data_IF_224537654568
#
_entry.id   IF_224537654568
#
_cell.length_a   1.000
_cell.length_b   1.000
_cell.length_c   1.000
_cell.angle_alpha   90.00
_cell.angle_beta   90.00
_cell.angle_gamma   90.00
#
_symmetry.space_group_name_H-M   'P 1'
#
loop_
_entity.id
_entity.type
_entity.pdbx_description
1 polymer ?
#
# COMPACT_ATOMS: atom_id res chain seq x y z
N UNK A 1 9.81 18.71 -13.38
CA UNK A 1 10.56 18.43 -12.28
C UNK A 1 10.75 16.79 -12.02
N UNK A 2 11.47 16.61 -11.37
CA UNK A 2 12.54 14.97 -11.48
C UNK A 2 12.17 14.69 -10.14
N UNK A 3 11.04 13.28 -9.90
CA UNK A 3 11.12 12.82 -8.94
C UNK A 3 11.21 11.73 -8.70
N UNK A 4 12.18 11.02 -7.52
CA UNK A 4 12.80 9.58 -7.53
C UNK A 4 11.40 8.64 -6.39
N UNK A 5 10.81 7.96 -7.18
CA UNK A 5 9.48 7.53 -6.26
C UNK A 5 9.97 5.75 -6.00
N UNK A 6 10.31 5.71 -5.04
CA UNK A 6 10.32 3.96 -4.21
C UNK A 6 9.39 3.09 -4.24
N UNK A 7 9.33 2.01 -4.86
CA UNK A 7 7.91 1.36 -5.09
C UNK A 7 7.92 0.26 -4.22
N UNK A 8 7.27 -0.25 -3.58
CA UNK A 8 6.70 -1.21 -2.74
C UNK A 8 7.80 -2.38 -2.98
N UNK A 9 8.55 -2.70 -3.92
CA UNK A 9 9.38 -3.58 -3.89
C UNK A 9 10.82 -3.43 -3.58
N UNK A 10 11.15 -1.95 -2.80
CA UNK A 10 12.16 -1.29 -2.73
C UNK A 10 13.04 -0.59 -4.13
N UNK A 11 12.82 -0.86 -5.09
CA UNK A 11 13.13 -0.41 -6.11
C UNK A 11 12.93 0.82 -6.40
N UNK A 12 13.50 1.79 -6.85
CA UNK A 12 13.33 3.07 -7.56
C UNK A 12 13.08 3.23 -8.59
N UNK A 13 11.91 4.48 -8.93
CA UNK A 13 11.76 4.83 -10.21
C UNK A 13 11.90 6.20 -10.54
N UNK A 14 12.88 6.54 -11.66
CA UNK A 14 12.45 8.21 -12.03
C UNK A 14 11.11 8.57 -12.60
N UNK A 15 10.34 9.65 -12.21
CA UNK A 15 9.15 10.04 -12.98
C UNK A 15 9.40 11.74 -12.86
N UNK A 16 9.25 11.97 -14.21
CA UNK A 16 9.07 13.25 -14.32
C UNK A 16 7.90 13.76 -14.78
N UNK A 17 7.36 15.08 -14.40
CA UNK A 17 6.57 15.86 -13.49
C UNK A 17 6.83 17.30 -14.09
N UNK A 18 5.70 17.76 -14.38
CA UNK A 18 5.71 19.66 -14.50
C UNK A 18 5.81 19.73 -13.28
N UNK A 19 6.79 20.91 -13.81
CA UNK A 19 6.55 22.14 -12.04
C UNK A 19 5.39 22.61 -11.67
N UNK A 20 4.89 22.94 -12.42
CA UNK A 20 3.10 23.32 -11.87
C UNK A 20 2.46 21.70 -11.31
N UNK A 21 2.83 20.33 -11.64
CA UNK A 21 2.22 19.12 -11.13
C UNK A 21 1.48 19.52 -9.93
N UNK A 22 0.24 18.51 -9.26
CA UNK A 22 -0.21 18.13 -8.13
C UNK A 22 0.45 16.93 -7.97
N UNK A 23 0.39 16.63 -6.65
CA UNK A 23 0.81 15.47 -5.92
C UNK A 23 -0.11 14.69 -6.43
N UNK A 24 -1.60 14.64 -7.30
CA UNK A 24 -2.24 13.70 -7.69
C UNK A 24 -1.58 13.52 -9.25
N UNK A 25 -1.00 14.38 -9.83
CA UNK A 25 -0.87 14.11 -11.37
C UNK A 25 0.69 12.96 -11.53
N UNK A 26 1.59 13.55 -10.00
CA UNK A 26 2.63 12.57 -9.74
C UNK A 26 2.15 10.66 -9.52
N UNK A 27 1.14 10.95 -8.73
CA UNK A 27 0.52 9.71 -8.44
C UNK A 27 -0.12 8.76 -9.55
N UNK A 28 -0.94 9.64 -10.87
CA UNK A 28 -1.23 8.99 -11.76
C UNK A 28 -0.49 7.94 -12.79
N UNK A 29 0.66 9.17 -12.86
CA UNK A 29 1.84 8.86 -13.67
C UNK A 29 2.84 7.48 -13.29
N UNK A 30 2.85 7.47 -11.82
CA UNK A 30 3.77 6.40 -11.58
C UNK A 30 2.93 5.19 -11.48
N UNK A 31 1.23 4.99 -11.23
CA UNK A 31 0.62 4.41 -10.68
C UNK A 31 0.06 3.07 -12.58
N UNK A 32 0.55 4.53 -13.70
CA UNK A 32 0.05 3.95 -15.04
C UNK A 32 1.38 3.30 -15.38
N UNK A 33 2.40 3.74 -15.33
CA UNK A 33 4.00 3.07 -14.78
C UNK A 33 3.95 1.74 -14.66
N UNK A 34 3.37 1.53 -13.57
CA UNK A 34 2.86 0.30 -12.99
C UNK A 34 2.06 -0.33 -13.45
N UNK A 35 1.37 -0.14 -14.05
CA UNK A 35 -0.12 -0.93 -14.13
C UNK A 35 -1.15 -1.55 -13.44
N UNK A 36 -0.97 -0.25 -12.34
CA UNK A 36 -1.78 -0.10 -11.15
C UNK A 36 -2.82 0.48 -11.75
N UNK A 37 -4.49 0.01 -11.56
CA UNK A 37 -5.59 0.59 -12.08
C UNK A 37 -6.21 1.23 -10.66
N UNK A 38 -6.26 0.58 -9.94
CA UNK A 38 -7.14 1.28 -8.97
C UNK A 38 -6.11 2.35 -7.59
N UNK A 39 -5.83 3.64 -8.30
CA UNK A 39 -4.96 4.60 -7.87
C UNK A 39 -5.25 5.07 -6.33
N UNK A 40 -6.72 5.01 -6.28
CA UNK A 40 -7.11 5.59 -4.70
C UNK A 40 -6.84 4.85 -3.55
N UNK A 41 -6.29 3.45 -3.78
CA UNK A 41 -5.68 2.91 -2.55
C UNK A 41 -4.06 3.20 -2.32
N UNK A 42 -3.54 3.80 -3.56
CA UNK A 42 -1.64 4.51 -3.50
C UNK A 42 -1.99 5.83 -2.85
N UNK A 43 -1.06 6.22 -2.08
CA UNK A 43 -0.47 7.47 -2.21
C UNK A 43 1.01 7.40 -1.78
N UNK A 44 1.59 8.93 -2.18
CA UNK A 44 2.52 9.31 -2.04
C UNK A 44 3.09 9.54 -0.86
N UNK A 45 4.09 9.25 0.18
CA UNK A 45 5.04 9.60 0.83
C UNK A 45 6.88 10.14 0.71
N UNK A 46 6.67 11.46 1.41
CA UNK A 46 8.29 11.70 1.81
C UNK A 46 8.64 12.01 3.29
N UNK A 47 10.00 12.03 2.93
CA UNK A 47 10.63 12.62 4.59
C UNK A 47 10.73 13.81 4.75
N UNK A 48 10.60 14.37 5.54
CA UNK A 48 10.42 16.08 5.95
C UNK A 48 11.46 16.38 6.56
N UNK A 49 11.58 17.57 6.79
CA UNK A 49 12.80 18.58 7.59
C UNK A 49 13.42 17.38 8.84
N UNK A 50 12.81 17.29 9.45
CA UNK A 50 12.83 16.53 10.81
C UNK A 50 12.62 14.95 11.00
N UNK A 51 12.92 14.71 9.89
CA UNK A 51 12.98 12.84 9.11
C UNK A 51 11.51 12.36 9.93
N UNK A 52 10.37 12.76 9.80
CA UNK A 52 9.12 12.11 10.01
C UNK A 52 8.65 11.95 8.39
N UNK A 53 7.49 10.72 8.25
CA UNK A 53 7.28 10.17 6.51
C UNK A 53 5.90 11.00 6.80
N UNK A 54 5.95 11.92 5.81
CA UNK A 54 4.67 12.59 5.59
C UNK A 54 3.54 11.55 4.18
N UNK A 55 2.93 12.32 4.37
CA UNK A 55 1.69 11.97 3.20
C UNK A 55 2.02 13.09 2.37
N UNK A 56 2.02 12.93 0.81
CA UNK A 56 2.02 13.97 0.27
C UNK A 56 0.34 14.29 -0.19
N UNK A 57 -0.09 15.64 -0.04
CA UNK A 57 -1.26 16.35 -0.31
C UNK A 57 -1.14 15.91 -1.60
N UNK A 58 -2.53 15.28 -2.87
CA UNK A 58 -1.98 15.06 -4.19
C UNK A 58 -3.39 15.94 -4.38
N UNK A 59 -4.17 17.00 -3.54
CA UNK A 59 -4.80 18.38 -4.29
C UNK A 59 -3.61 19.63 -4.58
N UNK A 60 -2.57 19.76 -3.71
CA UNK A 60 -1.74 20.38 -3.28
C UNK A 60 -1.12 20.65 -4.72
N UNK A 61 -0.01 21.19 -5.12
CA UNK A 61 1.32 21.64 -5.91
C UNK A 61 2.22 20.63 -4.92
N UNK A 62 2.95 19.89 -5.76
CA UNK A 62 4.31 19.13 -4.69
C UNK A 62 5.39 20.30 -4.55
N UNK A 63 6.27 21.19 -5.76
CA UNK A 63 6.48 22.27 -5.47
C UNK A 63 6.63 23.12 -4.28
N UNK A 64 4.91 23.51 -3.51
CA UNK A 64 4.81 23.76 -2.49
C UNK A 64 4.69 23.24 -1.32
N UNK A 65 4.85 22.12 -1.20
CA UNK A 65 4.89 20.95 0.40
C UNK A 65 5.96 20.58 0.67
N UNK A 66 7.19 20.67 -0.70
CA UNK A 66 8.69 19.69 -0.57
C UNK A 66 9.19 21.12 -0.66
N UNK A 67 10.38 21.49 0.04
CA UNK A 67 11.03 23.16 -0.08
C UNK A 67 12.02 22.75 -1.27
N UNK A 68 11.89 22.99 -2.06
CA UNK A 68 13.15 22.77 -3.48
C UNK A 68 13.90 21.77 -3.29
N UNK A 69 13.56 20.21 -2.65
CA UNK A 69 14.35 19.13 -3.09
C UNK A 69 14.37 18.92 -4.39
N UNK A 70 15.08 19.03 -5.14
CA UNK A 70 15.04 18.17 -6.58
C UNK A 70 16.43 17.17 -5.97
N UNK A 71 16.55 16.01 -6.76
CA UNK A 71 15.46 15.51 -7.15
C UNK A 71 14.67 14.93 -6.01
N UNK A 72 12.82 15.19 -6.35
CA UNK A 72 12.12 14.75 -4.97
C UNK A 72 11.93 13.38 -4.46
N UNK A 73 12.27 12.46 -3.34
CA UNK A 73 12.74 11.59 -3.03
C UNK A 73 10.86 11.29 -2.97
N UNK A 74 10.28 10.81 -3.16
CA UNK A 74 8.53 9.66 -2.83
C UNK A 74 8.82 8.90 -2.65
N UNK A 75 8.05 8.10 -1.97
CA UNK A 75 7.87 6.10 -2.03
C UNK A 75 6.51 6.00 -1.72
N UNK A 76 6.16 5.08 -2.70
CA UNK A 76 4.24 4.73 -3.11
C UNK A 76 4.20 3.69 -2.22
N UNK A 77 3.06 3.76 -1.55
CA UNK A 77 2.45 3.58 -0.68
C UNK A 77 0.68 2.98 -0.62
N UNK A 78 0.26 2.27 0.02
CA UNK A 78 -1.32 2.00 0.16
C UNK A 78 -1.46 2.92 1.42
N UNK A 79 -2.24 3.84 0.84
CA UNK A 79 -3.06 4.56 1.34
C UNK A 79 -4.55 4.31 1.67
N UNK A 80 -4.56 3.64 2.97
CA UNK A 80 -5.69 2.29 3.72
C UNK A 80 -6.44 3.88 4.00
N UNK A 81 -6.44 4.58 4.16
CA UNK A 81 -6.93 5.84 4.71
C UNK A 81 -8.13 6.71 3.37
N UNK A 82 -7.56 6.67 2.57
CA UNK A 82 -8.56 6.34 1.09
C UNK A 82 -9.33 5.64 0.33
N UNK A 83 -8.68 4.32 0.49
CA UNK A 83 -9.56 2.91 0.49
C UNK A 83 -10.40 3.18 1.72
N UNK A 84 -11.90 3.50 1.06
CA UNK A 84 -12.74 2.38 1.69
C UNK A 84 -13.36 1.40 1.44
N UNK A 85 -12.44 0.48 1.62
CA UNK A 85 -12.59 -1.00 2.33
C UNK A 85 -13.60 -0.94 2.96
N UNK A 86 -15.03 -0.07 2.86
CA UNK A 86 -16.14 -0.15 4.15
C UNK A 86 -16.55 -1.92 4.01
N UNK A 87 -15.17 -2.21 4.46
CA UNK A 87 -15.84 -4.14 4.15
C UNK A 87 -15.97 -4.09 5.93
N UNK A 88 -17.17 -4.49 6.10
CA UNK A 88 -17.72 -5.36 6.89
C UNK A 88 -16.70 -6.35 7.47
N UNK A 89 -16.79 -6.55 9.02
CA UNK A 89 -15.91 -7.70 9.55
C UNK A 89 -16.03 -9.04 8.68
N UNK A 90 -17.35 -8.84 8.11
CA UNK A 90 -17.58 -10.41 7.36
C UNK A 90 -16.73 -10.46 5.94
N UNK A 91 -16.96 -9.34 5.44
CA UNK A 91 -15.94 -9.12 3.91
C UNK A 91 -14.90 -8.84 4.12
N UNK A 92 -14.04 -9.02 4.96
CA UNK A 92 -12.44 -8.53 5.37
C UNK A 92 -11.98 -10.02 5.73
N UNK A 93 -13.30 -11.32 6.09
CA UNK A 93 -12.79 -12.96 6.47
C UNK A 93 -12.66 -12.96 5.32
N UNK A 94 -13.89 -13.36 4.09
CA UNK A 94 -13.99 -13.83 2.95
C UNK A 94 -12.80 -13.04 2.26
N UNK A 95 -12.25 -12.12 2.39
CA UNK A 95 -10.93 -11.74 1.46
C UNK A 95 -9.82 -12.49 1.86
N UNK A 96 -9.68 -12.48 3.35
CA UNK A 96 -8.28 -13.29 3.79
C UNK A 96 -8.28 -14.47 3.59
N UNK A 97 -9.46 -14.98 4.02
CA UNK A 97 -9.96 -16.71 3.60
C UNK A 97 -9.41 -16.97 1.84
N UNK A 98 -9.91 -16.28 1.01
CA UNK A 98 -9.81 -16.25 -0.48
C UNK A 98 -8.04 -16.01 -0.79
N UNK A 99 -7.47 -15.08 0.01
CA UNK A 99 -6.03 -14.67 -0.16
C UNK A 99 -5.11 -16.03 0.48
N UNK A 100 -5.64 -16.56 1.48
CA UNK A 100 -4.74 -17.97 1.75
C UNK A 100 -5.21 -19.34 0.90
N UNK A 101 -6.68 -18.65 0.44
CA UNK A 101 -6.94 -19.84 -0.59
C UNK A 101 -5.73 -19.64 -1.79
N UNK A 102 -5.75 -18.55 -2.72
CA UNK A 102 -4.65 -18.31 -3.43
C UNK A 102 -3.45 -18.31 -3.31
N UNK A 103 -3.10 -18.34 -1.79
CA UNK A 103 -1.76 -18.77 -1.80
C UNK A 103 -1.10 -20.08 -1.68
N UNK A 104 -2.34 -20.57 -0.81
CA UNK A 104 -1.58 -22.60 -0.10
C UNK A 104 -2.71 -23.40 -0.81
N UNK A 105 -3.64 -22.87 -2.31
CA UNK A 105 -4.43 -24.15 -2.62
C UNK A 105 -5.67 -24.23 -1.56
N UNK A 106 -6.55 -25.57 -2.11
CA UNK A 106 -7.46 -25.91 -0.82
C UNK A 106 -7.33 -26.47 0.47
N UNK A 107 -8.07 -25.55 1.36
CA UNK A 107 -7.90 -25.70 2.64
C UNK A 107 -8.06 -27.43 3.19
N UNK A 108 -6.83 -27.62 3.91
CA UNK A 108 -6.48 -28.70 4.79
C UNK A 108 -6.66 -28.51 6.05
N UNK A 109 -6.90 -29.16 6.58
CA UNK A 109 -7.38 -29.00 8.16
C UNK A 109 -5.32 -29.42 8.72
N UNK A 110 -4.95 -29.77 8.62
CA UNK A 110 -3.53 -30.11 9.29
C UNK A 110 -2.62 -28.71 8.79
N UNK A 111 -2.98 -27.88 7.56
CA UNK A 111 -2.05 -27.03 7.04
C UNK A 111 -2.33 -25.79 8.00
N UNK A 112 -3.86 -26.12 8.10
CA UNK A 112 -4.68 -24.82 9.25
C UNK A 112 -4.04 -24.59 10.16
N UNK A 113 -3.85 -25.81 10.92
CA UNK A 113 -3.61 -25.38 12.68
C UNK A 113 -1.69 -24.89 12.80
N UNK A 114 -1.08 -25.51 11.69
CA UNK A 114 0.42 -24.84 12.05
C UNK A 114 0.67 -23.32 11.61
N UNK A 115 -0.33 -22.66 10.97
CA UNK A 115 -0.53 -21.50 10.58
C UNK A 115 -1.21 -20.41 11.75
N UNK A 116 -2.50 -21.01 12.09
CA UNK A 116 -2.82 -20.36 13.23
C UNK A 116 -1.43 -20.23 14.72
N UNK A 117 -1.39 -21.12 14.26
CA UNK A 117 0.15 -20.80 15.81
C UNK A 117 1.46 -19.84 15.24
N UNK A 118 1.82 -20.28 13.74
CA UNK A 118 2.80 -18.68 13.25
C UNK A 118 2.28 -17.71 13.17
N UNK A 119 1.02 -17.38 12.98
CA UNK A 119 0.10 -15.97 12.86
C UNK A 119 -0.42 -15.98 14.48
N UNK A 120 -0.68 -15.69 14.98
CA UNK A 120 -1.17 -15.61 16.59
C UNK A 120 -0.39 -16.53 17.34
N UNK A 121 0.62 -16.89 17.51
CA UNK A 121 1.14 -17.37 18.74
C UNK A 121 0.96 -18.71 19.52
N UNK A 122 -0.19 -19.10 18.99
CA UNK A 122 -1.78 -19.76 20.29
C UNK A 122 -1.77 -20.98 19.69
N UNK A 123 -2.13 -21.89 20.34
CA UNK A 123 -2.64 -23.07 19.64
C UNK A 123 -4.13 -22.82 19.52
N UNK A 124 -5.12 -23.63 17.94
CA UNK A 124 -6.59 -22.72 17.86
C UNK A 124 -7.22 -23.49 18.35
N UNK A 125 -8.57 -23.29 19.51
CA UNK A 125 -9.37 -23.78 20.10
C UNK A 125 -10.26 -25.07 19.70
N UNK A 126 -10.75 -26.13 19.96
CA UNK A 126 -11.13 -26.98 19.54
C UNK A 126 -12.86 -27.20 18.99
N UNK A 127 -13.11 -25.93 19.30
CA UNK A 127 -14.55 -25.56 18.91
C UNK A 127 -14.01 -24.88 17.21
N UNK A 128 -13.32 -24.41 16.71
CA UNK A 128 -12.73 -23.84 15.64
C UNK A 128 -11.93 -25.06 14.32
N UNK A 129 -11.89 -26.09 15.06
CA UNK A 129 -11.21 -27.34 14.33
C UNK A 129 -12.21 -28.03 13.70
N UNK A 130 -13.02 -28.22 14.19
CA UNK A 130 -14.22 -29.39 13.70
C UNK A 130 -15.52 -28.75 12.97
N UNK A 131 -15.56 -27.09 12.80
CA UNK A 131 -16.66 -26.99 11.76
C UNK A 131 -16.69 -27.06 10.26
#
# INVERSE_FOLDING_TARGET
MLCHVTRPDSVVMEVEVDTKANGEDCLNKVCRKLGIIEVDYFGLQYTGNKGENLWLNLRNRISQQMDNLTPCRLRLREDLHCGHLHMGSEQAQELSALLAQAEFGDYNQNTAKYWYTELCGKEPSPATVNR
#
